data_IF_035158822432
#
_entry.id   IF_035158822432
#
_cell.length_a   1.000
_cell.length_b   1.000
_cell.length_c   1.000
_cell.angle_alpha   90.00
_cell.angle_beta   90.00
_cell.angle_gamma   90.00
#
_symmetry.space_group_name_H-M   'P 1'
#
loop_
_entity.id
_entity.type
_entity.pdbx_description
1 polymer ?
#
# COMPACT_ATOMS: atom_id res chain seq x y z
N UNK A 1 44.47 -43.10 70.15
CA UNK A 1 45.53 -42.86 69.39
C UNK A 1 44.82 -42.27 68.21
N UNK A 2 43.82 -41.94 67.49
CA UNK A 2 43.10 -41.89 66.72
C UNK A 2 41.99 -40.02 66.39
N UNK A 3 41.50 -39.95 67.93
CA UNK A 3 40.96 -38.39 67.88
C UNK A 3 41.95 -37.34 67.66
N UNK A 4 43.14 -37.88 67.53
CA UNK A 4 44.16 -36.42 67.18
C UNK A 4 44.42 -36.46 65.70
N UNK A 5 44.14 -37.21 65.01
CA UNK A 5 44.52 -37.60 63.46
C UNK A 5 43.09 -37.41 62.92
N UNK A 6 42.34 -37.54 63.54
CA UNK A 6 40.58 -36.93 62.97
C UNK A 6 40.52 -35.07 63.40
N UNK A 7 41.50 -34.95 64.24
CA UNK A 7 41.47 -33.08 64.75
C UNK A 7 42.25 -32.56 63.27
N UNK A 8 43.31 -33.14 63.25
CA UNK A 8 44.32 -32.16 62.15
C UNK A 8 43.52 -32.49 60.65
N UNK A 9 42.71 -33.58 60.38
CA UNK A 9 42.40 -33.42 58.37
C UNK A 9 41.08 -32.42 59.08
N UNK A 10 40.59 -32.47 60.02
CA UNK A 10 38.86 -31.37 60.11
C UNK A 10 39.75 -30.31 60.00
N UNK A 11 41.17 -29.19 60.74
CA UNK A 11 41.52 -28.47 60.65
C UNK A 11 42.14 -28.24 59.24
N UNK A 12 42.67 -29.25 58.44
CA UNK A 12 43.39 -28.85 57.03
C UNK A 12 41.59 -28.65 56.09
N UNK A 13 40.73 -29.37 56.57
CA UNK A 13 39.55 -29.23 55.38
C UNK A 13 39.31 -27.68 55.63
N UNK A 14 39.31 -27.20 57.21
CA UNK A 14 38.70 -25.77 57.55
C UNK A 14 39.62 -24.95 56.47
N UNK A 15 41.01 -24.85 56.31
CA UNK A 15 41.81 -24.00 55.44
C UNK A 15 41.45 -23.82 53.95
N UNK A 16 40.85 -24.61 53.63
CA UNK A 16 40.37 -25.14 52.34
C UNK A 16 39.17 -24.09 51.98
N UNK A 17 38.29 -23.84 52.74
CA UNK A 17 36.71 -23.56 52.35
C UNK A 17 37.29 -21.64 52.32
N UNK A 18 37.09 -21.13 51.23
CA UNK A 18 36.29 -19.99 50.78
C UNK A 18 37.73 -18.79 50.64
N UNK A 19 39.03 -19.27 50.03
CA UNK A 19 38.85 -18.03 49.15
C UNK A 19 37.88 -17.46 47.91
N UNK A 20 37.47 -17.09 48.22
CA UNK A 20 36.21 -16.34 46.85
C UNK A 20 37.10 -15.62 46.30
N UNK A 21 37.54 -15.90 45.05
CA UNK A 21 38.23 -15.67 43.51
C UNK A 21 36.57 -14.30 43.23
N UNK A 22 36.97 -13.20 43.48
CA UNK A 22 36.69 -11.89 42.79
C UNK A 22 37.33 -11.83 41.69
N UNK A 23 37.06 -13.21 40.63
CA UNK A 23 37.68 -12.91 39.11
C UNK A 23 36.86 -11.81 39.04
N UNK A 24 37.43 -10.78 38.68
CA UNK A 24 36.89 -9.72 38.11
C UNK A 24 36.70 -9.84 36.18
N UNK A 25 35.11 -10.29 36.46
CA UNK A 25 34.48 -10.55 35.15
C UNK A 25 34.64 -9.55 34.37
N UNK A 26 35.53 -9.92 33.27
CA UNK A 26 35.85 -8.76 32.36
C UNK A 26 34.54 -8.14 31.92
N UNK A 27 34.98 -6.98 31.90
CA UNK A 27 34.06 -5.10 31.68
C UNK A 27 32.80 -6.05 29.96
N UNK A 28 32.14 -6.25 30.40
CA UNK A 28 30.68 -6.65 28.97
C UNK A 28 30.84 -5.26 28.20
N UNK A 29 31.26 -5.78 27.13
CA UNK A 29 31.61 -4.58 25.92
C UNK A 29 29.77 -4.36 25.00
N UNK A 30 29.29 -3.80 25.98
CA UNK A 30 27.64 -4.04 25.34
C UNK A 30 27.35 -3.59 24.64
N UNK A 31 28.12 -2.55 23.49
CA UNK A 31 28.83 -1.80 22.16
C UNK A 31 28.82 -2.94 21.31
N UNK A 32 29.46 -4.28 21.23
CA UNK A 32 30.00 -5.03 20.80
C UNK A 32 28.64 -6.84 20.82
N UNK A 33 27.96 -6.04 22.37
CA UNK A 33 27.34 -7.46 22.32
C UNK A 33 25.47 -7.29 21.59
N UNK A 34 25.63 -5.79 21.82
CA UNK A 34 24.23 -5.10 20.97
C UNK A 34 24.56 -3.85 19.97
N UNK A 35 25.23 -4.31 19.20
CA UNK A 35 25.77 -3.52 18.49
C UNK A 35 24.25 -2.32 17.90
N UNK A 36 24.12 -1.17 17.81
CA UNK A 36 22.76 -0.35 17.21
C UNK A 36 22.76 -0.62 15.91
N UNK A 37 22.08 -1.20 14.91
CA UNK A 37 21.61 -1.13 13.42
C UNK A 37 21.68 0.15 13.15
N UNK A 38 20.87 1.07 13.86
CA UNK A 38 20.00 1.95 13.47
C UNK A 38 18.37 1.74 14.04
N UNK A 39 17.54 3.05 13.86
CA UNK A 39 16.27 2.66 13.80
C UNK A 39 15.36 2.22 12.65
N UNK A 40 15.27 0.81 13.14
CA UNK A 40 14.04 -0.33 12.54
C UNK A 40 12.81 0.76 11.89
N UNK A 41 13.02 0.28 10.45
CA UNK A 41 11.89 0.84 9.77
C UNK A 41 10.69 0.25 10.23
N UNK A 42 9.43 0.99 10.43
CA UNK A 42 8.40 0.39 10.56
C UNK A 42 7.90 -0.70 9.31
N UNK A 43 7.84 -1.65 10.15
CA UNK A 43 7.30 -2.72 8.93
C UNK A 43 5.63 -2.28 8.37
N UNK A 44 6.02 -2.29 7.36
CA UNK A 44 4.70 -2.40 6.79
C UNK A 44 3.21 -3.47 6.13
N UNK A 45 2.93 -3.42 7.57
CA UNK A 45 1.78 -4.56 7.66
C UNK A 45 0.74 -4.16 6.76
N UNK A 46 0.30 -4.73 6.17
CA UNK A 46 -0.43 -4.75 4.90
C UNK A 46 -1.96 -5.78 5.29
N UNK A 47 -1.43 -6.36 6.22
CA UNK A 47 -2.59 -7.38 7.04
C UNK A 47 -3.50 -6.90 7.31
N UNK A 48 -3.33 -5.71 8.50
CA UNK A 48 -3.78 -4.45 9.01
C UNK A 48 -4.78 -3.96 8.09
N UNK A 49 -4.61 -3.80 7.01
CA UNK A 49 -5.87 -2.28 5.97
C UNK A 49 -6.42 -3.94 5.83
N UNK A 50 -7.57 -3.06 6.07
CA UNK A 50 -8.83 -3.72 5.63
C UNK A 50 -9.60 -2.93 4.08
N UNK A 51 -9.51 -3.69 3.21
CA UNK A 51 -9.81 -3.40 1.70
C UNK A 51 -11.06 -3.77 1.75
N UNK A 52 -12.44 -2.47 1.67
CA UNK A 52 -13.53 -2.64 1.17
C UNK A 52 -13.91 -2.97 0.21
N UNK A 53 -15.14 -3.58 -0.80
CA UNK A 53 -14.89 -3.72 -1.97
C UNK A 53 -16.47 -2.97 -2.18
N UNK A 54 -16.62 -2.44 -3.51
CA UNK A 54 -17.64 -2.04 -3.78
C UNK A 54 -18.49 -2.60 -4.99
N UNK A 55 -19.48 -1.97 -5.50
CA UNK A 55 -19.94 -2.13 -6.71
C UNK A 55 -19.17 -1.34 -8.01
N UNK A 56 -18.65 -1.59 -9.14
CA UNK A 56 -18.01 -1.34 -9.83
C UNK A 56 -18.87 -0.81 -11.68
N UNK A 57 -20.61 -1.29 -11.33
CA UNK A 57 -21.29 -1.00 -12.45
C UNK A 57 -22.38 0.33 -11.61
N UNK A 58 -21.52 0.76 -10.19
CA UNK A 58 -23.00 1.55 -9.90
C UNK A 58 -22.44 2.76 -10.51
N UNK A 59 -23.45 3.66 -10.97
CA UNK A 59 -23.85 4.80 -11.10
C UNK A 59 -23.43 6.00 -10.57
N UNK A 60 -22.63 7.29 -11.27
CA UNK A 60 -22.03 8.08 -10.56
C UNK A 60 -23.27 9.02 -9.48
N UNK A 61 -24.36 8.94 -9.92
CA UNK A 61 -25.26 9.20 -8.77
C UNK A 61 -25.75 9.23 -7.54
N UNK A 62 -25.82 7.84 -7.25
CA UNK A 62 -25.36 6.69 -6.18
C UNK A 62 -24.31 6.64 -5.68
N UNK A 63 -23.62 7.66 -5.55
CA UNK A 63 -21.77 7.72 -5.20
C UNK A 63 -22.34 8.31 -3.54
N UNK A 64 -22.63 7.24 -2.56
CA UNK A 64 -22.23 8.29 -1.25
C UNK A 64 -20.65 8.19 -0.48
N UNK A 65 -20.05 9.31 -0.36
CA UNK A 65 -18.64 9.55 0.43
C UNK A 65 -18.62 8.38 1.31
N UNK A 66 -17.92 7.32 1.63
CA UNK A 66 -17.67 6.68 2.45
C UNK A 66 -16.39 6.91 3.47
N UNK A 67 -16.17 7.73 3.66
CA UNK A 67 -14.91 8.07 4.69
C UNK A 67 -15.46 8.14 5.86
N UNK A 68 -14.76 7.91 6.99
CA UNK A 68 -15.08 8.56 8.26
C UNK A 68 -14.38 9.32 9.14
N UNK A 69 -14.58 9.67 10.00
CA UNK A 69 -13.77 10.62 11.05
C UNK A 69 -12.97 10.47 12.20
N UNK A 70 -11.64 10.91 11.88
CA UNK A 70 -10.64 10.28 13.08
C UNK A 70 -10.55 11.91 13.51
N UNK A 71 -10.42 11.76 14.57
CA UNK A 71 -10.15 12.40 15.83
C UNK A 71 -8.91 13.16 16.48
N UNK A 72 -8.17 11.44 16.28
CA UNK A 72 -7.06 10.91 17.28
C UNK A 72 -5.69 10.81 16.51
N UNK A 73 -4.97 10.93 16.44
CA UNK A 73 -3.55 10.86 15.72
C UNK A 73 -3.75 10.44 13.99
N UNK A 74 -4.40 12.06 13.96
CA UNK A 74 -4.75 12.42 12.91
C UNK A 74 -3.23 12.50 12.00
N UNK A 75 -2.97 11.72 10.59
CA UNK A 75 -2.51 11.96 9.95
C UNK A 75 -2.47 12.66 8.07
N UNK A 76 -1.74 13.24 7.45
CA UNK A 76 -1.56 13.59 6.26
C UNK A 76 -0.83 12.98 5.73
N UNK A 77 -1.73 12.09 4.45
CA UNK A 77 -1.40 11.61 3.17
C UNK A 77 -1.00 12.13 2.29
N UNK A 78 0.07 11.81 1.12
CA UNK A 78 0.30 12.34 -0.17
C UNK A 78 -0.35 10.80 -0.95
N UNK A 79 -1.43 11.03 -1.45
CA UNK A 79 -2.23 10.45 -2.10
C UNK A 79 -1.40 10.44 -3.65
N UNK A 80 -1.31 9.49 -4.43
CA UNK A 80 -0.85 9.68 -5.77
C UNK A 80 -1.57 8.76 -6.69
N UNK A 81 -2.33 9.47 -7.64
CA UNK A 81 -3.06 8.30 -9.11
C UNK A 81 -2.44 8.42 -9.91
N UNK A 82 -2.15 7.19 -10.19
CA UNK A 82 -1.51 6.97 -11.68
C UNK A 82 -2.70 6.01 -12.74
N UNK A 83 -3.29 6.51 -13.93
CA UNK A 83 -3.53 5.81 -14.76
C UNK A 83 -3.37 5.96 -16.05
N UNK A 84 -3.38 4.86 -16.95
CA UNK A 84 -3.06 5.05 -18.14
C UNK A 84 -3.98 3.48 -19.10
N UNK A 85 -4.17 4.01 -20.49
CA UNK A 85 -4.96 3.47 -21.13
C UNK A 85 -4.05 2.97 -22.62
N UNK A 86 -4.03 1.89 -23.08
CA UNK A 86 -3.54 1.57 -24.37
C UNK A 86 -4.68 1.01 -25.64
N UNK A 87 -4.28 1.53 -26.55
CA UNK A 87 -5.40 0.80 -27.82
C UNK A 87 -4.41 0.80 -29.05
N UNK A 88 -4.11 -0.52 -29.78
CA UNK A 88 -3.13 -1.01 -30.47
C UNK A 88 -4.24 -1.72 -31.71
N UNK A 89 -3.80 -1.21 -32.84
CA UNK A 89 -3.90 -1.76 -34.09
C UNK A 89 -3.59 -3.30 -34.08
N UNK A 90 -3.90 -3.88 -35.07
CA UNK A 90 -3.79 -5.59 -35.47
C UNK A 90 -2.24 -5.82 -35.63
N UNK A 91 -1.74 -4.52 -36.05
CA UNK A 91 0.02 -4.49 -36.48
C UNK A 91 0.98 -4.31 -35.15
N UNK A 92 0.26 -3.91 -34.24
CA UNK A 92 0.45 -3.14 -32.78
C UNK A 92 0.86 -2.31 -32.39
N UNK A 93 0.66 -1.65 -33.53
CA UNK A 93 0.61 0.21 -33.78
C UNK A 93 -0.14 1.07 -32.52
N UNK A 94 -0.43 2.22 -31.81
CA UNK A 94 -1.20 2.49 -31.39
C UNK A 94 -2.53 3.50 -32.19
N UNK A 95 -3.40 2.93 -31.80
CA UNK A 95 -4.79 3.79 -32.81
C UNK A 95 -4.48 5.44 -32.54
N UNK A 96 -4.87 5.76 -33.60
CA UNK A 96 -4.98 7.69 -33.67
C UNK A 96 -6.35 7.87 -32.75
N UNK A 97 -6.05 8.89 -32.21
CA UNK A 97 -7.32 9.42 -31.09
C UNK A 97 -8.37 9.41 -31.76
N UNK A 98 -8.67 9.76 -32.93
CA UNK A 98 -10.30 9.82 -34.02
C UNK A 98 -10.72 8.17 -34.18
N UNK A 99 -10.19 7.64 -34.06
CA UNK A 99 -10.18 5.90 -34.01
C UNK A 99 -10.72 5.42 -33.04
N UNK A 100 -10.23 5.89 -31.61
CA UNK A 100 -10.20 5.57 -30.74
C UNK A 100 -11.62 4.48 -30.30
N UNK A 101 -11.85 3.14 -30.14
CA UNK A 101 -13.27 2.59 -29.70
C UNK A 101 -13.22 2.42 -28.28
N UNK A 102 -12.56 2.73 -27.39
CA UNK A 102 -12.56 2.39 -25.88
C UNK A 102 -13.41 3.24 -25.04
N UNK A 103 -13.98 2.70 -24.44
CA UNK A 103 -14.65 3.57 -23.50
C UNK A 103 -14.43 3.15 -21.82
N UNK A 104 -13.18 3.28 -21.77
CA UNK A 104 -12.51 3.13 -20.26
C UNK A 104 -12.94 3.90 -19.37
N UNK A 105 -13.36 3.90 -18.22
CA UNK A 105 -13.45 4.54 -17.25
C UNK A 105 -12.76 4.63 -15.83
N UNK A 106 -12.05 5.65 -15.34
CA UNK A 106 -11.32 5.24 -14.18
C UNK A 106 -11.86 6.55 -13.01
N UNK A 107 -12.49 6.08 -12.03
CA UNK A 107 -13.12 6.91 -10.68
C UNK A 107 -12.58 6.72 -10.02
N UNK A 108 -12.25 8.17 -9.02
CA UNK A 108 -11.49 8.37 -7.43
C UNK A 108 -12.07 9.70 -6.53
N UNK A 109 -12.20 9.07 -5.30
CA UNK A 109 -12.67 10.13 -4.67
C UNK A 109 -11.43 11.18 -4.63
N UNK A 110 -11.36 12.67 -4.87
CA UNK A 110 -10.89 13.81 -4.99
C UNK A 110 -10.73 14.60 -3.54
N UNK A 111 -9.84 15.48 -3.61
CA UNK A 111 -9.79 15.83 -1.94
C UNK A 111 -11.20 16.91 -1.39
N UNK A 112 -11.97 17.41 -2.28
CA UNK A 112 -13.02 18.04 -2.13
C UNK A 112 -14.32 17.20 -1.98
N UNK A 113 -13.97 15.89 -1.62
CA UNK A 113 -14.63 14.53 -1.09
C UNK A 113 -15.88 13.92 -2.19
N UNK A 114 -16.26 15.10 -3.34
CA UNK A 114 -16.26 14.71 -4.62
C UNK A 114 -15.66 13.51 -5.02
N UNK A 115 -16.43 12.37 -5.88
CA UNK A 115 -15.98 11.18 -6.68
C UNK A 115 -15.83 11.92 -8.86
N UNK A 116 -14.95 11.94 -9.05
CA UNK A 116 -14.15 12.04 -10.00
C UNK A 116 -13.57 10.89 -10.68
N UNK A 117 -14.26 11.44 -12.49
CA UNK A 117 -14.37 10.39 -13.49
C UNK A 117 -13.25 10.86 -14.29
N UNK A 118 -12.21 10.01 -14.59
CA UNK A 118 -11.31 10.30 -15.70
C UNK A 118 -12.10 9.18 -16.69
N UNK A 119 -11.84 9.42 -18.30
CA UNK A 119 -12.64 8.96 -19.35
C UNK A 119 -11.53 8.69 -20.06
N UNK A 120 -11.61 7.69 -21.25
CA UNK A 120 -11.03 6.96 -22.45
C UNK A 120 -11.45 8.10 -23.81
N UNK A 121 -12.77 7.97 -23.82
CA UNK A 121 -13.81 8.78 -24.42
C UNK A 121 -14.37 9.79 -24.22
N UNK A 122 -13.81 11.31 -25.19
CA UNK A 122 -14.35 12.45 -24.97
C UNK A 122 -16.10 12.86 -25.44
N UNK A 123 -16.67 12.17 -24.91
CA UNK A 123 -18.27 12.19 -25.36
C UNK A 123 -18.64 12.02 -24.30
N UNK A 124 -17.70 11.44 -23.22
CA UNK A 124 -18.41 11.02 -21.59
C UNK A 124 -18.98 12.33 -21.08
N UNK A 125 -20.20 12.61 -20.64
CA UNK A 125 -20.49 13.74 -19.70
C UNK A 125 -20.09 13.62 -18.18
N UNK A 126 -20.27 12.12 -17.67
CA UNK A 126 -19.62 12.49 -16.18
C UNK A 126 -17.85 12.71 -16.18
N UNK A 127 -17.17 12.89 -17.09
CA UNK A 127 -15.64 13.32 -17.03
C UNK A 127 -15.04 14.68 -16.88
N UNK A 128 -14.46 14.24 -16.37
CA UNK A 128 -13.36 15.82 -15.39
C UNK A 128 -12.61 15.91 -15.98
N UNK A 129 -11.56 14.58 -16.67
CA UNK A 129 -10.87 14.47 -17.29
C UNK A 129 -10.58 13.41 -18.23
N UNK A 130 -9.63 13.34 -19.63
CA UNK A 130 -9.50 12.26 -20.36
C UNK A 130 -7.88 11.85 -20.47
N UNK A 131 -7.98 10.68 -20.59
CA UNK A 131 -6.58 9.82 -20.88
C UNK A 131 -6.12 10.00 -22.79
N UNK A 132 -4.80 10.19 -23.02
CA UNK A 132 -4.04 10.06 -24.10
C UNK A 132 -4.07 8.71 -24.40
N UNK A 133 -3.87 8.20 -25.29
CA UNK A 133 -3.76 6.77 -25.76
C UNK A 133 -2.06 6.52 -25.64
N UNK A 134 -1.82 5.19 -24.75
CA UNK A 134 0.09 4.99 -24.94
C UNK A 134 0.12 6.06 -23.76
N UNK A 135 -0.48 7.16 -23.16
CA UNK A 135 0.03 8.01 -21.94
C UNK A 135 -0.32 7.63 -20.35
N UNK A 136 0.45 8.11 -19.65
CA UNK A 136 0.35 7.77 -18.49
C UNK A 136 -0.11 9.15 -17.81
N UNK A 137 -1.59 9.57 -17.05
CA UNK A 137 -1.78 10.11 -16.67
C UNK A 137 -1.79 10.00 -14.98
N UNK A 138 -0.90 11.09 -14.13
CA UNK A 138 -0.61 11.16 -12.86
C UNK A 138 -0.98 12.18 -12.01
N UNK A 139 -1.77 11.84 -10.97
CA UNK A 139 -2.30 13.14 -9.77
C UNK A 139 -1.79 12.83 -8.67
N UNK A 140 -1.58 13.96 -7.92
CA UNK A 140 -0.67 14.19 -6.67
C UNK A 140 -2.10 14.93 -5.76
N UNK A 141 -2.73 14.74 -4.40
CA UNK A 141 -3.23 15.41 -3.84
C UNK A 141 -3.14 15.16 -2.50
N UNK A 142 -3.28 15.94 -1.26
CA UNK A 142 -3.18 15.74 0.16
C UNK A 142 -4.81 15.09 0.80
N UNK A 143 -4.58 13.91 1.57
CA UNK A 143 -5.39 13.88 2.25
C UNK A 143 -5.34 13.82 3.72
N UNK A 144 -6.56 13.21 4.83
CA UNK A 144 -5.94 13.13 5.67
C UNK A 144 -6.37 11.36 6.24
N UNK A 145 -6.06 11.19 7.55
CA UNK A 145 -6.75 9.95 8.13
C UNK A 145 -8.19 10.04 8.22
N UNK A 146 -8.84 8.99 7.71
CA UNK A 146 -10.50 8.65 7.38
C UNK A 146 -11.08 9.44 6.23
N UNK A 147 -10.10 9.54 5.41
CA UNK A 147 -10.40 9.53 3.50
C UNK A 147 -10.56 8.49 3.24
N UNK A 148 -11.31 7.73 2.37
CA UNK A 148 -11.55 6.81 1.30
C UNK A 148 -10.40 6.37 0.35
N UNK A 149 -9.18 6.17 -0.05
CA UNK A 149 -8.46 6.08 -0.87
C UNK A 149 -9.27 5.02 -1.87
N UNK A 150 -10.01 5.82 -2.67
CA UNK A 150 -10.92 4.78 -3.55
C UNK A 150 -10.41 5.18 -5.07
N UNK A 151 -11.27 3.68 -5.60
CA UNK A 151 -10.47 3.02 -6.87
C UNK A 151 -11.62 2.56 -7.67
N UNK A 152 -12.09 2.88 -8.81
CA UNK A 152 -12.88 2.09 -9.62
C UNK A 152 -12.36 2.33 -11.21
N UNK A 153 -12.34 1.25 -11.52
CA UNK A 153 -11.88 0.93 -12.96
C UNK A 153 -13.18 -0.04 -13.23
N UNK A 154 -13.78 0.69 -14.73
CA UNK A 154 -14.82 -0.12 -15.68
C UNK A 154 -14.64 0.17 -16.74
N UNK A 155 -15.71 -0.27 -17.86
CA UNK A 155 -15.85 -0.02 -19.19
C UNK A 155 -15.41 -0.72 -20.29
N UNK A 156 -15.74 -0.43 -21.62
CA UNK A 156 -15.64 -1.25 -22.63
C UNK A 156 -14.59 -0.94 -23.45
N UNK A 157 -14.08 -2.27 -24.33
CA UNK A 157 -12.67 -2.05 -25.30
C UNK A 157 -12.84 -2.85 -26.38
N UNK A 158 -11.96 -2.83 -27.48
CA UNK A 158 -12.54 -3.70 -28.70
C UNK A 158 -10.74 -4.16 -28.02
N UNK A 159 -10.28 -5.70 -29.23
CA UNK A 159 -9.56 -6.79 -28.99
C UNK A 159 -8.06 -5.49 -28.68
N UNK A 160 -6.83 -5.73 -28.31
CA UNK A 160 -5.62 -4.56 -28.70
C UNK A 160 -5.74 -3.91 -27.48
N UNK A 161 -7.02 -3.33 -27.05
CA UNK A 161 -7.08 -2.72 -25.88
C UNK A 161 -6.68 -3.03 -24.20
N UNK A 162 -5.94 -1.93 -23.32
CA UNK A 162 -5.98 -2.14 -21.83
C UNK A 162 -6.18 -1.27 -21.20
N UNK A 163 -6.17 -0.95 -20.01
CA UNK A 163 -6.34 -0.18 -18.84
C UNK A 163 -5.33 -0.74 -17.63
N UNK A 164 -5.00 0.03 -17.18
CA UNK A 164 -3.62 0.16 -16.02
C UNK A 164 -4.31 1.21 -15.45
N UNK A 165 -4.66 1.16 -14.30
CA UNK A 165 -4.97 2.27 -12.70
C UNK A 165 -4.18 1.84 -11.78
N UNK A 166 -3.54 2.59 -10.69
CA UNK A 166 -3.13 2.33 -9.48
C UNK A 166 -3.08 3.96 -8.43
N UNK A 167 -3.78 3.41 -7.55
CA UNK A 167 -4.11 4.83 -6.57
C UNK A 167 -3.33 4.18 -4.55
N UNK A 168 -2.19 5.19 -4.52
CA UNK A 168 -1.92 4.86 -3.31
C UNK A 168 -1.04 5.83 -2.53
N UNK A 169 -1.31 5.73 -1.23
CA UNK A 169 -0.91 6.97 -0.26
C UNK A 169 0.03 6.50 0.56
N UNK A 170 1.14 7.15 1.39
CA UNK A 170 1.92 7.68 1.69
C UNK A 170 1.57 8.80 3.08
N UNK A 171 2.01 8.65 4.50
CA UNK A 171 1.78 9.56 5.11
C UNK A 171 3.10 10.05 5.31
N UNK A 172 2.67 12.05 5.32
CA UNK A 172 4.16 13.14 5.69
C UNK A 172 5.18 12.48 5.93
N UNK A 173 4.81 11.98 7.31
CA UNK A 173 5.80 11.77 8.07
C UNK A 173 6.99 10.41 7.76
N UNK A 174 6.15 9.46 6.43
CA UNK A 174 6.53 8.15 5.82
C UNK A 174 6.49 6.83 6.76
N UNK A 175 6.10 7.16 8.05
CA UNK A 175 5.72 5.85 8.69
C UNK A 175 4.41 5.17 8.29
N UNK A 176 3.08 5.40 7.67
CA UNK A 176 2.26 4.41 7.72
C UNK A 176 2.08 4.23 5.89
N UNK A 177 2.83 3.58 5.39
CA UNK A 177 2.41 3.05 3.42
C UNK A 177 0.58 2.51 3.64
N UNK A 178 -0.37 2.88 2.78
CA UNK A 178 -1.24 2.26 2.36
C UNK A 178 -1.25 1.29 1.19
N UNK A 179 -1.52 0.17 1.41
CA UNK A 179 -1.72 -0.92 0.18
C UNK A 179 -2.20 -0.07 -1.02
N UNK A 180 -1.39 -0.17 -1.62
CA UNK A 180 -2.04 0.51 -3.18
C UNK A 180 -3.06 -0.72 -3.92
N UNK A 181 -4.41 0.23 -4.02
CA UNK A 181 -5.43 -0.67 -5.03
C UNK A 181 -4.68 -0.17 -6.27
N UNK A 182 -4.64 -1.40 -7.04
CA UNK A 182 -4.14 -1.62 -8.75
C UNK A 182 -5.00 -2.31 -9.47
N UNK A 183 -5.26 -2.04 -10.48
CA UNK A 183 -5.98 -2.71 -11.73
C UNK A 183 -4.85 -2.91 -12.94
N UNK A 184 -5.10 -3.89 -13.92
CA UNK A 184 -4.64 -4.18 -15.19
C UNK A 184 -5.20 -5.17 -15.72
N UNK A 185 -5.82 -4.53 -16.73
CA UNK A 185 -6.77 -5.49 -17.27
C UNK A 185 -6.54 -5.41 -18.91
N UNK A 186 -6.62 -6.65 -19.79
CA UNK A 186 -6.37 -6.09 -21.01
C UNK A 186 -7.47 -6.98 -21.77
N UNK A 187 -8.14 -6.68 -22.92
CA UNK A 187 -8.91 -6.81 -23.58
C UNK A 187 -8.35 -7.65 -25.32
N UNK A 188 -8.71 -8.95 -25.15
CA UNK A 188 -8.28 -10.27 -26.31
C UNK A 188 -9.44 -10.80 -27.08
N UNK A 189 -10.78 -10.22 -26.30
CA UNK A 189 -11.91 -10.92 -27.29
C UNK A 189 -12.23 -10.03 -28.68
N UNK A 190 -12.75 -10.82 -29.79
CA UNK A 190 -12.73 -10.15 -30.50
C UNK A 190 -14.37 -9.47 -30.64
N UNK A 191 -14.64 -8.17 -31.24
CA UNK A 191 -15.69 -6.95 -30.93
C UNK A 191 -15.17 -5.68 -29.60
N UNK A 192 -16.11 -5.27 -29.09
CA UNK A 192 -16.18 -4.27 -28.40
C UNK A 192 -16.81 -5.02 -27.07
N UNK A 193 -16.20 -5.45 -26.10
CA UNK A 193 -16.02 -6.00 -24.86
C UNK A 193 -16.00 -5.40 -23.51
N UNK A 194 -16.65 -5.91 -22.25
CA UNK A 194 -16.30 -5.26 -21.04
C UNK A 194 -15.14 -5.74 -20.30
N UNK A 195 -14.64 -5.16 -19.53
CA UNK A 195 -13.11 -5.65 -19.20
C UNK A 195 -13.68 -6.72 -18.15
N UNK A 196 -13.02 -7.59 -17.95
CA UNK A 196 -13.09 -9.16 -17.62
C UNK A 196 -12.93 -9.05 -15.89
N UNK A 197 -12.08 -8.38 -15.25
CA UNK A 197 -11.97 -7.66 -13.94
C UNK A 197 -12.23 -6.35 -13.91
N UNK A 198 -13.90 -5.82 -13.71
CA UNK A 198 -14.63 -4.53 -13.53
C UNK A 198 -13.86 -4.26 -11.51
N UNK A 199 -13.37 -3.63 -11.70
CA UNK A 199 -12.80 -3.13 -9.90
C UNK A 199 -13.24 -2.26 -9.75
N UNK A 200 -14.17 -2.56 -8.31
CA UNK A 200 -14.17 -0.96 -7.06
C UNK A 200 -13.59 -1.70 -5.52
N UNK A 201 -12.90 -0.64 -5.42
CA UNK A 201 -12.40 -1.18 -3.81
C UNK A 201 -11.73 0.57 -3.62
N UNK A 202 -12.07 0.04 -1.87
CA UNK A 202 -11.62 1.40 -1.30
C UNK A 202 -10.54 1.18 0.51
N UNK A 203 -9.92 1.88 0.72
CA UNK A 203 -9.05 1.73 1.96
C UNK A 203 -9.25 3.05 2.76
N UNK A 204 -9.79 3.08 3.89
CA UNK A 204 -10.29 3.85 4.58
C UNK A 204 -8.28 4.16 5.25
N UNK A 205 -7.88 5.72 4.81
CA UNK A 205 -6.78 6.39 5.57
C UNK A 205 -6.57 6.14 6.95
N UNK A 206 -5.87 5.63 7.71
CA UNK A 206 -5.68 5.21 9.03
C UNK A 206 -5.47 6.45 9.72
#
# INVERSE_FOLDING_TARGET
MNAMKYMLLALVAMLVSCSRSTADYAEEDYDTLFPFTGVEKPKVSYEDQVVQLGNPDAPVSDFVYPGVEITKDVRTYDVTLTCSFREVDILGNNVPEAELASRYVVRYVAANRSLTTIATNKTNEDATSFLSNGQQHELHFKAKSGFPMYLLVNGVGPRGSSIKATISAISEDGLTIVKPLKVNEHQNEEGIGKIKGPFCAYIILP
#
